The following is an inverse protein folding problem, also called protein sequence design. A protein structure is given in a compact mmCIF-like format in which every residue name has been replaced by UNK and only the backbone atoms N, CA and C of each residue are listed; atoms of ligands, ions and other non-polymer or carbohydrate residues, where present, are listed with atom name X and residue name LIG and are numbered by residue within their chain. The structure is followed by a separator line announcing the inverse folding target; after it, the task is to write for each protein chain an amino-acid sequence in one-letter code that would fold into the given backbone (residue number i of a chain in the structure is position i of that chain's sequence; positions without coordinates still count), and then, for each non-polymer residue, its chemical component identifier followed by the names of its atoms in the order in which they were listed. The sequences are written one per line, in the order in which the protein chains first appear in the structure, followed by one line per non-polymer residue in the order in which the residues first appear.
data_IF_026866747545
#
_entry.id   IF_026866747545
#
_cell.length_a   1.000
_cell.length_b   1.000
_cell.length_c   1.000
_cell.angle_alpha   90.00
_cell.angle_beta   90.00
_cell.angle_gamma   90.00
#
_symmetry.space_group_name_H-M   'P 1'
#
loop_
_entity.id
_entity.type
_entity.pdbx_description
1 polymer ?
#
# COMPACT_ATOMS: atom_id res chain seq x y z
N UNK A 1 17.19 2.13 3.31
CA UNK A 1 16.65 3.74 4.71
C UNK A 1 15.42 3.06 5.44
N UNK A 2 15.79 2.72 6.67
CA UNK A 2 14.30 2.39 7.81
C UNK A 2 13.96 4.15 7.77
N UNK A 3 12.40 3.92 7.51
CA UNK A 3 11.49 5.30 8.03
C UNK A 3 11.15 5.26 8.78
N UNK A 4 11.09 6.77 9.31
CA UNK A 4 11.22 7.88 10.61
C UNK A 4 9.79 8.57 10.06
N UNK A 5 8.57 7.71 10.83
CA UNK A 5 7.38 8.41 11.54
C UNK A 5 7.34 9.68 11.75
N UNK A 6 7.87 9.19 12.82
CA UNK A 6 8.48 10.66 13.71
C UNK A 6 9.13 12.14 13.30
N UNK A 7 10.06 11.87 12.19
CA UNK A 7 10.65 12.88 11.36
C UNK A 7 9.48 13.20 10.29
N UNK A 8 9.27 12.13 9.42
CA UNK A 8 8.42 12.68 8.14
C UNK A 8 7.16 13.25 9.14
N UNK A 9 6.45 13.37 10.33
CA UNK A 9 5.23 14.25 10.66
C UNK A 9 6.35 15.77 11.09
N UNK A 10 7.35 15.96 11.71
CA UNK A 10 7.67 17.03 11.75
C UNK A 10 7.83 17.78 10.20
N UNK A 11 8.31 17.21 9.41
CA UNK A 11 8.28 17.88 7.92
C UNK A 11 6.90 18.25 7.67
N UNK A 12 6.01 17.37 7.97
CA UNK A 12 4.40 17.97 7.57
C UNK A 12 3.85 18.77 8.41
N UNK A 13 4.42 18.60 9.59
CA UNK A 13 3.36 19.94 10.68
C UNK A 13 4.65 21.09 9.80
N UNK A 14 6.03 21.30 9.48
CA UNK A 14 6.66 22.51 10.00
C UNK A 14 5.60 22.85 8.40
N UNK A 15 5.74 22.41 7.17
CA UNK A 15 5.31 22.61 5.69
C UNK A 15 3.79 23.52 6.07
N UNK A 16 3.02 22.71 6.53
CA UNK A 16 1.30 22.83 6.78
C UNK A 16 1.68 24.46 7.39
N UNK A 17 2.29 24.73 8.57
CA UNK A 17 2.52 25.73 9.51
C UNK A 17 2.67 27.00 8.99
N UNK A 18 4.14 26.88 7.59
CA UNK A 18 4.62 27.72 7.00
C UNK A 18 5.86 28.06 7.65
N UNK A 19 6.41 26.92 8.48
CA UNK A 19 7.77 27.24 9.45
C UNK A 19 8.74 26.63 9.15
N UNK A 20 9.79 26.29 9.42
CA UNK A 20 11.26 25.42 9.87
C UNK A 20 11.11 24.45 10.58
N UNK A 21 11.18 23.34 10.55
CA UNK A 21 11.51 22.06 11.54
C UNK A 21 11.86 22.61 12.89
N UNK A 22 13.20 23.48 13.02
CA UNK A 22 13.35 24.05 14.30
C UNK A 22 12.94 24.64 14.58
N UNK A 23 11.68 25.64 14.58
CA UNK A 23 10.95 26.30 15.12
C UNK A 23 9.60 25.43 15.44
N UNK A 24 9.15 24.72 14.76
CA UNK A 24 8.21 23.76 15.11
C UNK A 24 8.84 23.00 16.43
N UNK A 25 9.76 22.25 16.41
CA UNK A 25 10.38 21.55 17.71
C UNK A 25 10.73 22.18 18.91
N UNK A 26 10.44 23.87 18.54
CA UNK A 26 10.31 24.68 19.80
C UNK A 26 9.51 25.18 20.01
N UNK A 27 8.47 25.09 19.26
CA UNK A 27 7.01 25.27 19.95
C UNK A 27 5.65 24.59 20.19
N UNK A 28 5.98 23.12 19.37
CA UNK A 28 5.28 22.27 19.83
C UNK A 28 5.57 21.15 20.43
N UNK A 29 5.07 20.72 21.84
CA UNK A 29 5.66 20.22 22.66
C UNK A 29 5.10 18.74 22.17
N UNK A 30 5.62 17.55 23.27
CA UNK A 30 5.92 15.93 22.64
C UNK A 30 4.60 15.67 22.73
N UNK A 31 3.61 16.22 23.42
CA UNK A 31 2.22 15.92 23.81
C UNK A 31 1.09 16.04 22.62
N UNK A 32 1.41 17.44 22.22
CA UNK A 32 0.68 18.25 21.05
C UNK A 32 1.13 17.05 19.75
N UNK A 33 2.36 16.92 20.02
CA UNK A 33 3.24 15.93 18.44
C UNK A 33 2.36 14.54 18.28
N UNK A 34 2.56 14.04 19.61
CA UNK A 34 1.36 13.11 19.71
C UNK A 34 0.33 13.04 19.37
N UNK A 35 -0.65 13.58 19.29
CA UNK A 35 -2.00 14.53 18.93
C UNK A 35 -2.16 14.37 17.37
N UNK A 36 -0.84 15.03 16.91
CA UNK A 36 -0.64 15.34 15.27
C UNK A 36 -0.48 14.27 14.80
N UNK A 37 0.11 12.79 15.38
CA UNK A 37 0.96 11.90 14.76
C UNK A 37 -0.77 10.80 14.65
N UNK A 38 -1.49 10.90 15.79
CA UNK A 38 -2.82 10.20 16.08
C UNK A 38 -3.81 10.38 15.00
N UNK A 39 -4.03 11.99 14.97
CA UNK A 39 -5.07 12.70 13.91
C UNK A 39 -4.96 12.25 12.41
N UNK A 40 -3.07 12.11 12.12
CA UNK A 40 -2.83 11.84 10.92
C UNK A 40 -3.15 10.31 10.41
N UNK A 41 -2.80 9.93 11.56
CA UNK A 41 -3.01 8.33 11.67
C UNK A 41 -4.76 8.04 11.07
N UNK A 42 -5.64 8.88 11.77
CA UNK A 42 -7.29 8.75 11.40
C UNK A 42 -7.65 9.58 10.23
N UNK A 43 -6.56 10.60 9.86
CA UNK A 43 -7.28 11.58 8.71
C UNK A 43 -5.86 12.51 8.10
N UNK A 44 -5.39 10.92 7.00
CA UNK A 44 -4.31 11.35 6.68
C UNK A 44 -4.48 12.40 5.78
N UNK A 45 -3.19 13.28 5.05
CA UNK A 45 -3.15 14.64 4.30
C UNK A 45 -2.28 14.91 3.31
N UNK A 46 -1.88 15.90 2.84
CA UNK A 46 -0.95 16.05 2.16
C UNK A 46 -0.58 15.22 0.94
N UNK A 47 0.72 15.63 0.18
CA UNK A 47 0.22 15.58 -1.75
C UNK A 47 0.04 13.79 -1.60
N UNK A 48 0.44 12.71 -0.91
CA UNK A 48 0.21 11.09 -1.25
C UNK A 48 -1.61 11.12 -1.17
N UNK A 49 -2.22 11.71 -0.74
CA UNK A 49 -3.64 11.12 -0.27
C UNK A 49 -3.69 12.44 -1.58
N UNK A 50 -3.34 13.45 -1.96
CA UNK A 50 -4.25 14.18 -3.34
C UNK A 50 -4.12 13.39 -4.22
N UNK A 51 -2.54 12.47 -4.28
CA UNK A 51 -2.03 11.88 -5.68
C UNK A 51 -3.03 10.42 -5.67
N UNK A 52 -3.70 9.82 -4.55
CA UNK A 52 -4.63 9.23 -4.63
C UNK A 52 -6.10 9.41 -5.25
N UNK A 53 -6.05 10.94 -4.74
CA UNK A 53 -7.30 11.63 -5.56
C UNK A 53 -7.29 11.72 -6.86
N UNK A 54 -6.43 12.77 -7.19
CA UNK A 54 -6.34 12.35 -8.64
C UNK A 54 -6.06 11.22 -9.20
N UNK A 55 -5.32 10.41 -8.77
CA UNK A 55 -4.98 8.83 -9.60
C UNK A 55 -6.18 8.41 -9.95
N UNK A 56 -7.18 7.88 -8.95
CA UNK A 56 -9.18 7.71 -8.56
C UNK A 56 -9.76 8.56 -10.02
N UNK A 57 -9.58 9.99 -9.99
CA UNK A 57 -10.27 10.67 -11.14
C UNK A 57 -9.93 10.81 -12.73
N UNK A 58 -8.22 10.17 -12.76
CA UNK A 58 -7.51 10.00 -13.88
C UNK A 58 -8.01 8.80 -14.61
N UNK A 59 -8.28 7.75 -13.35
CA UNK A 59 -8.44 6.22 -13.65
C UNK A 59 -9.75 6.20 -14.64
N UNK A 60 -11.07 6.86 -13.86
CA UNK A 60 -12.04 7.08 -14.11
C UNK A 60 -12.26 7.48 -15.59
N UNK A 61 -11.55 8.55 -15.58
CA UNK A 61 -11.26 9.42 -17.20
C UNK A 61 -10.79 8.15 -18.83
N UNK A 62 -10.18 7.63 -18.21
CA UNK A 62 -9.02 6.78 -19.21
C UNK A 62 -9.93 5.74 -19.26
N UNK A 63 -10.91 4.96 -17.82
CA UNK A 63 -11.60 4.12 -18.17
C UNK A 63 -13.10 4.03 -18.87
N UNK A 64 -13.50 5.29 -19.04
CA UNK A 64 -14.73 5.72 -19.88
C UNK A 64 -14.31 5.63 -21.30
N UNK A 65 -13.13 5.82 -22.05
CA UNK A 65 -12.62 6.27 -23.15
C UNK A 65 -11.47 4.61 -22.95
N UNK A 66 -11.68 3.70 -22.60
CA UNK A 66 -10.78 2.65 -23.18
C UNK A 66 -11.25 1.83 -24.02
N UNK A 67 -10.34 1.56 -25.01
CA UNK A 67 -10.77 0.32 -26.28
C UNK A 67 -10.43 -0.68 -25.14
N UNK A 68 -11.30 -1.82 -24.80
CA UNK A 68 -11.43 -2.94 -24.44
C UNK A 68 -10.90 -3.95 -24.96
N UNK A 69 -10.75 -3.52 -26.63
CA UNK A 69 -10.42 -4.83 -27.37
C UNK A 69 -8.83 -4.89 -27.23
N UNK A 70 -7.88 -3.47 -27.64
CA UNK A 70 -6.66 -2.95 -27.67
C UNK A 70 -5.91 -3.17 -25.74
N UNK A 71 -6.76 -3.01 -25.26
CA UNK A 71 -6.54 -3.03 -23.56
C UNK A 71 -7.69 -3.49 -22.75
N UNK A 72 -7.79 -4.43 -22.79
CA UNK A 72 -9.00 -5.48 -21.89
C UNK A 72 -8.93 -5.12 -20.64
N UNK A 73 -7.78 -4.55 -20.00
CA UNK A 73 -7.13 -4.54 -18.44
C UNK A 73 -8.34 -3.02 -18.32
N UNK A 74 -8.55 -2.83 -17.04
CA UNK A 74 -8.62 -1.93 -16.56
C UNK A 74 -7.80 -0.80 -16.60
N UNK A 75 -7.31 0.37 -16.28
CA UNK A 75 -6.76 1.11 -16.06
C UNK A 75 -7.04 1.56 -14.01
N UNK A 76 -6.03 1.43 -13.27
CA UNK A 76 -6.11 1.03 -11.81
C UNK A 76 -5.33 2.91 -11.24
N UNK A 77 -6.25 2.91 -10.38
CA UNK A 77 -5.73 4.86 -9.90
C UNK A 77 -3.82 4.76 -9.86
N UNK A 78 -3.47 3.35 -9.55
CA UNK A 78 -1.80 3.21 -9.00
C UNK A 78 -0.91 3.57 -10.52
N UNK A 79 -2.09 3.40 -11.47
CA UNK A 79 -0.90 3.48 -12.98
C UNK A 79 -0.77 4.76 -13.52
N UNK A 80 -1.79 5.96 -12.49
CA UNK A 80 -1.59 7.13 -12.91
C UNK A 80 -0.27 7.56 -11.62
N UNK A 81 -0.04 6.96 -10.90
CA UNK A 81 0.70 7.76 -9.53
C UNK A 81 1.94 7.27 -9.76
N UNK A 82 3.53 7.93 -9.71
CA UNK A 82 4.55 7.54 -10.04
C UNK A 82 5.28 6.79 -9.13
N UNK A 83 4.87 6.86 -7.54
CA UNK A 83 5.68 6.32 -6.56
C UNK A 83 5.22 4.99 -6.39
N UNK A 84 3.74 4.25 -7.00
CA UNK A 84 3.28 3.92 -6.52
C UNK A 84 3.49 2.56 -7.50
N UNK A 85 4.17 1.50 -6.97
CA UNK A 85 4.39 0.37 -7.64
C UNK A 85 3.03 -0.76 -7.93
N UNK A 86 2.84 -0.63 -9.18
CA UNK A 86 1.59 -1.24 -9.74
C UNK A 86 2.33 -2.40 -10.00
N UNK A 87 2.01 -3.42 -9.31
CA UNK A 87 1.98 -5.10 -9.01
C UNK A 87 1.32 -5.54 -9.46
N UNK A 88 0.70 -5.73 -11.34
CA UNK A 88 0.03 -5.87 -11.48
C UNK A 88 0.31 -7.70 -12.15
N UNK A 89 1.05 -7.84 -11.50
CA UNK A 89 1.33 -9.29 -11.66
C UNK A 89 0.84 -9.84 -10.78
N UNK A 90 -0.42 -10.37 -10.96
CA UNK A 90 -1.25 -11.44 -10.36
C UNK A 90 -0.33 -12.29 -9.27
N UNK A 91 -0.11 -12.48 -8.21
CA UNK A 91 0.46 -13.61 -7.37
C UNK A 91 0.40 -14.38 -8.08
N UNK A 92 1.45 -14.99 -8.80
CA UNK A 92 1.47 -16.78 -9.26
C UNK A 92 1.17 -17.54 -8.02
N UNK A 93 -0.38 -17.57 -7.70
CA UNK A 93 -0.62 -18.36 -6.91
C UNK A 93 0.02 -19.73 -7.81
N UNK A 94 1.28 -20.34 -7.05
CA UNK A 94 1.89 -21.62 -7.07
C UNK A 94 0.46 -22.49 -7.63
N UNK A 95 0.26 -23.26 -8.56
CA UNK A 95 -0.89 -23.93 -8.65
C UNK A 95 -0.14 -24.85 -8.10
N UNK A 96 -1.35 -25.66 -7.61
CA UNK A 96 -1.54 -26.62 -6.89
C UNK A 96 -0.29 -28.14 -6.63
N UNK A 97 0.01 -27.90 -5.80
CA UNK A 97 1.61 -28.73 -5.85
C UNK A 97 0.69 -30.00 -5.74
N UNK A 98 1.32 -30.94 -7.07
CA UNK A 98 0.72 -31.98 -7.61
C UNK A 98 1.64 -32.99 -7.51
N UNK A 99 2.14 -33.91 -6.44
CA UNK A 99 3.08 -35.27 -6.63
C UNK A 99 2.65 -36.04 -7.22
N UNK A 100 3.34 -36.86 -8.05
CA UNK A 100 3.16 -38.01 -8.84
C UNK A 100 2.46 -39.12 -8.48
N UNK A 101 3.03 -39.32 -6.95
CA UNK A 101 2.56 -40.39 -5.72
C UNK A 101 1.43 -40.16 -5.46
N UNK A 102 -0.17 -40.91 -5.18
CA UNK A 102 -0.64 -40.77 -4.92
C UNK A 102 -0.62 -41.04 -3.30
N UNK A 103 -0.22 -41.76 -2.90
CA UNK A 103 0.08 -41.19 -1.26
C UNK A 103 1.36 -40.44 -0.70
N UNK A 104 1.80 -39.30 -1.89
CA UNK A 104 3.01 -38.67 -1.43
C UNK A 104 1.78 -37.57 -1.32
N UNK A 105 0.84 -37.70 -1.99
CA UNK A 105 -0.21 -36.76 -2.52
C UNK A 105 -1.25 -36.35 -1.24
N UNK A 106 -1.64 -37.58 -0.60
CA UNK A 106 -2.06 -37.92 0.74
C UNK A 106 -1.43 -37.21 2.30
N UNK A 107 -0.46 -37.66 2.15
CA UNK A 107 0.42 -36.92 3.33
C UNK A 107 0.73 -35.86 3.25
N UNK A 108 0.79 -34.90 1.98
CA UNK A 108 0.91 -33.35 2.07
C UNK A 108 -0.09 -32.69 1.89
N UNK A 109 -1.70 -33.25 1.84
CA UNK A 109 -2.90 -32.85 1.94
C UNK A 109 -3.29 -32.78 3.95
N UNK A 110 -2.83 -34.30 4.25
CA UNK A 110 -2.76 -34.47 6.09
C UNK A 110 -2.21 -33.59 6.46
N UNK A 111 -0.90 -33.12 6.19
CA UNK A 111 -0.05 -32.21 7.07
C UNK A 111 -0.57 -31.62 6.72
N UNK A 112 -0.63 -30.47 5.74
CA UNK A 112 -1.17 -29.43 5.28
C UNK A 112 -2.73 -28.94 5.82
N UNK A 113 -3.77 -29.55 5.89
CA UNK A 113 -4.96 -29.79 6.50
C UNK A 113 -5.03 -29.88 7.87
N UNK A 114 -4.33 -31.25 8.02
CA UNK A 114 -4.42 -31.72 9.72
C UNK A 114 -3.31 -31.52 10.71
N UNK A 115 -2.17 -30.87 10.08
CA UNK A 115 -1.15 -31.14 10.87
C UNK A 115 -0.53 -32.56 11.09
N UNK A 116 -0.70 -33.26 10.53
CA UNK A 116 0.11 -34.86 10.81
C UNK A 116 1.39 -34.94 10.24
N UNK A 117 2.02 -35.49 11.23
CA UNK A 117 3.53 -35.84 10.60
C UNK A 117 3.47 -36.75 9.58
N UNK A 118 3.93 -36.92 8.44
CA UNK A 118 4.47 -37.73 7.57
C UNK A 118 4.99 -38.67 8.27
N UNK A 119 4.45 -40.12 8.20
CA UNK A 119 5.07 -41.82 8.18
C UNK A 119 5.40 -42.07 6.90
#
# INVERSE_FOLDING_TARGET
MKARPELMMWFRLALSLGMSVKRAKQEIDSHEFCYWMAYYGLEPWGETVADMRHGIAVATLANINRNTEARPEPYLPADFIPWMETNRQKPVEPGPILLDEPDAQTRLIKAAVFGCQPE
#
